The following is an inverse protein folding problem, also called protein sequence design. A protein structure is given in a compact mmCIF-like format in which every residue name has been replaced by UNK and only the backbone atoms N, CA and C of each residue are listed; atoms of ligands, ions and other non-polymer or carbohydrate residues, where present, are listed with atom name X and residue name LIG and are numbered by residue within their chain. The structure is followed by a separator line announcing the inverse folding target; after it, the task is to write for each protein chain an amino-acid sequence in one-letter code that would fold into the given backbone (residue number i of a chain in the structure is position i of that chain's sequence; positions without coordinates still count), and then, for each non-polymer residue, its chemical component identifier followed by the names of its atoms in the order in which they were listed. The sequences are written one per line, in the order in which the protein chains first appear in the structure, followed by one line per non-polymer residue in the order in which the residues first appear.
data_IF_224804797490
#
_entry.id   IF_224804797490
#
_cell.length_a   1.000
_cell.length_b   1.000
_cell.length_c   1.000
_cell.angle_alpha   90.00
_cell.angle_beta   90.00
_cell.angle_gamma   90.00
#
_symmetry.space_group_name_H-M   'P 1'
#
loop_
_entity.id
_entity.type
_entity.pdbx_description
1 polymer ?
#
# COMPACT_ATOMS: atom_id res chain seq x y z
N UNK A 1 24.33 -6.39 -2.17
CA UNK A 1 24.47 -4.95 -1.45
C UNK A 1 22.35 -5.19 -1.34
N UNK A 2 22.61 -4.20 -0.27
CA UNK A 2 21.25 -4.20 0.21
C UNK A 2 20.37 -3.60 -1.30
N UNK A 3 18.98 -3.87 -1.49
CA UNK A 3 18.38 -3.54 -2.51
C UNK A 3 17.67 -2.05 -2.12
N UNK A 4 18.23 -1.04 -2.93
CA UNK A 4 17.77 0.20 -2.75
C UNK A 4 16.48 0.02 -3.56
N UNK A 5 15.25 1.37 -2.90
CA UNK A 5 13.76 0.81 -2.98
C UNK A 5 13.40 2.67 -3.23
N UNK A 6 12.90 3.25 -4.44
CA UNK A 6 12.10 4.58 -4.11
C UNK A 6 10.64 4.27 -4.07
N UNK A 7 10.25 4.95 -2.92
CA UNK A 7 8.23 4.56 -3.98
C UNK A 7 8.13 6.58 -4.11
N UNK A 8 7.22 6.36 -5.11
CA UNK A 8 6.93 8.02 -5.63
C UNK A 8 5.35 7.79 -5.51
N UNK A 9 4.66 8.67 -4.74
CA UNK A 9 3.36 9.30 -4.89
C UNK A 9 3.06 10.27 -5.69
N UNK A 10 1.66 10.46 -6.39
CA UNK A 10 1.12 11.64 -6.75
C UNK A 10 0.06 11.87 -5.82
N UNK A 11 -0.71 12.62 -5.34
CA UNK A 11 -2.15 12.45 -5.13
C UNK A 11 -3.03 13.76 -5.12
N UNK A 12 -3.99 13.75 -6.14
CA UNK A 12 -4.36 14.94 -6.96
C UNK A 12 -5.90 15.29 -6.10
N UNK A 13 -5.90 16.00 -5.69
CA UNK A 13 -7.03 16.06 -4.25
C UNK A 13 -8.28 16.75 -4.58
N UNK A 14 -9.56 16.35 -4.45
CA UNK A 14 -10.64 16.80 -4.37
C UNK A 14 -11.75 17.24 -3.76
N UNK A 15 -13.01 18.32 -3.52
CA UNK A 15 -13.43 18.35 -2.90
C UNK A 15 -13.04 18.67 -1.09
N UNK A 16 -11.94 19.07 -1.38
CA UNK A 16 -10.81 19.05 -0.09
C UNK A 16 -9.69 18.49 0.14
N UNK A 17 -8.79 18.71 0.43
CA UNK A 17 -7.07 18.01 0.57
C UNK A 17 -7.30 16.74 1.47
N UNK A 18 -8.37 16.32 2.50
CA UNK A 18 -8.61 15.21 3.36
C UNK A 18 -7.74 13.89 2.94
N UNK A 19 -8.56 13.39 1.67
CA UNK A 19 -8.32 12.14 0.95
C UNK A 19 -6.74 12.33 0.68
N UNK A 20 -6.45 13.38 -0.55
CA UNK A 20 -5.17 13.23 -0.38
C UNK A 20 -3.99 13.24 0.59
N UNK A 21 -4.06 14.08 1.59
CA UNK A 21 -3.28 13.96 3.00
C UNK A 21 -3.27 12.84 3.00
N UNK A 22 -4.49 12.25 3.17
CA UNK A 22 -4.30 10.29 3.87
C UNK A 22 -3.56 9.76 3.26
N UNK A 23 -4.03 9.47 1.77
CA UNK A 23 -3.12 8.54 0.81
C UNK A 23 -1.78 9.19 1.21
N UNK A 24 -1.39 10.36 1.13
CA UNK A 24 0.60 10.83 1.32
C UNK A 24 0.74 10.40 1.97
N UNK A 25 -0.01 10.34 3.55
CA UNK A 25 0.41 9.85 4.91
C UNK A 25 0.49 8.48 5.18
N UNK A 26 -0.30 7.36 4.15
CA UNK A 26 -0.27 6.06 4.77
C UNK A 26 -0.39 5.03 3.38
N UNK A 27 -0.73 5.64 1.88
CA UNK A 27 -0.68 4.59 1.07
C UNK A 27 0.64 3.98 0.61
N UNK A 28 1.58 4.76 0.77
CA UNK A 28 3.27 3.49 0.91
C UNK A 28 3.33 2.61 1.91
N UNK A 29 2.70 2.58 3.00
CA UNK A 29 2.64 1.71 4.09
C UNK A 29 2.08 0.50 2.89
N UNK A 30 0.60 0.77 2.78
CA UNK A 30 -0.16 0.20 1.89
C UNK A 30 0.35 -0.96 0.93
N UNK A 31 1.28 -0.50 0.18
CA UNK A 31 1.80 -0.60 -0.91
C UNK A 31 2.73 -1.96 -0.44
N UNK A 32 3.80 -1.09 0.81
CA UNK A 32 4.97 -1.87 1.56
C UNK A 32 4.22 -3.42 1.76
N UNK A 33 3.42 -3.15 2.93
CA UNK A 33 2.29 -4.80 3.22
C UNK A 33 2.37 -5.34 2.47
N UNK A 34 2.06 -5.54 0.93
CA UNK A 34 1.38 -6.21 0.22
C UNK A 34 2.75 -6.95 -0.52
N UNK A 35 3.67 -5.75 -0.59
CA UNK A 35 5.44 -6.28 -1.22
C UNK A 35 5.49 -7.18 -0.61
N UNK A 36 5.52 -6.67 0.69
CA UNK A 36 6.40 -7.78 2.02
C UNK A 36 5.65 -9.11 1.66
N UNK A 37 3.97 -8.83 1.54
CA UNK A 37 3.82 -10.34 1.07
C UNK A 37 4.19 -10.88 0.27
N UNK A 38 4.17 -10.19 -0.91
CA UNK A 38 4.84 -11.11 -2.73
C UNK A 38 6.10 -11.59 -1.73
N UNK A 39 6.82 -10.84 -1.39
CA UNK A 39 8.24 -11.39 -0.95
C UNK A 39 8.64 -12.57 0.30
N UNK A 40 7.17 -12.53 1.03
CA UNK A 40 7.30 -13.83 2.26
C UNK A 40 6.90 -14.80 1.60
N UNK A 41 5.85 -14.76 0.67
CA UNK A 41 5.13 -16.00 -0.52
C UNK A 41 6.80 -16.45 -1.27
N UNK A 42 7.36 -15.79 -1.47
CA UNK A 42 8.34 -15.98 -2.25
C UNK A 42 9.61 -16.53 -1.19
N UNK A 43 9.86 -16.27 0.01
CA UNK A 43 10.97 -16.01 0.65
C UNK A 43 10.30 -16.05 2.46
N UNK A 44 10.41 -17.37 2.86
CA UNK A 44 9.90 -17.91 4.34
C UNK A 44 10.97 -17.42 5.19
N UNK A 45 10.37 -16.08 6.10
CA UNK A 45 10.85 -15.76 7.12
C UNK A 45 10.25 -15.35 8.36
N UNK A 46 10.53 -15.76 9.90
CA UNK A 46 10.01 -15.47 10.80
C UNK A 46 10.15 -13.70 10.87
N UNK A 47 11.12 -12.78 11.00
CA UNK A 47 11.21 -11.66 11.36
C UNK A 47 10.33 -10.11 10.90
N UNK A 48 9.59 -10.80 9.35
CA UNK A 48 9.09 -10.19 8.75
C UNK A 48 7.44 -10.24 9.12
N UNK A 49 7.45 -10.78 9.88
CA UNK A 49 5.52 -11.08 10.36
C UNK A 49 5.17 -10.02 11.61
N UNK A 50 6.69 -9.61 12.34
CA UNK A 50 5.97 -8.58 13.42
C UNK A 50 5.81 -7.80 12.98
N UNK A 51 6.22 -6.31 12.17
CA UNK A 51 6.22 -5.83 11.29
C UNK A 51 4.77 -5.61 10.88
N UNK A 52 4.83 -6.72 9.62
CA UNK A 52 3.31 -6.91 9.03
C UNK A 52 2.29 -6.94 10.65
N UNK A 53 2.39 -7.37 11.47
CA UNK A 53 1.28 -7.09 12.49
C UNK A 53 1.11 -6.35 13.07
N UNK A 54 2.02 -5.52 13.22
CA UNK A 54 1.76 -4.02 13.60
C UNK A 54 1.07 -3.28 12.80
N UNK A 55 1.54 -3.31 11.63
CA UNK A 55 0.64 -2.29 10.66
C UNK A 55 -0.64 -2.85 9.87
N UNK A 56 -1.13 -4.24 10.35
CA UNK A 56 -2.30 -5.00 9.50
C UNK A 56 -3.21 -4.53 10.85
N UNK A 57 -2.91 -4.04 12.74
CA UNK A 57 -3.89 -4.16 13.56
C UNK A 57 -4.29 -2.49 12.81
N UNK A 58 -3.22 -1.36 12.48
CA UNK A 58 -3.25 -0.12 11.82
C UNK A 58 -4.37 0.12 10.98
N UNK A 59 -4.52 -1.34 9.84
CA UNK A 59 -5.24 -1.13 8.58
C UNK A 59 -6.66 -2.28 8.98
N UNK A 60 -6.71 -2.70 10.06
CA UNK A 60 -8.07 -3.63 10.19
C UNK A 60 -8.93 -3.80 8.54
N UNK A 61 -8.45 -4.76 7.98
CA UNK A 61 -9.07 -5.47 6.99
C UNK A 61 -10.08 -6.11 7.22
N UNK A 62 -11.48 -6.10 6.71
CA UNK A 62 -12.61 -7.29 7.40
C UNK A 62 -12.99 -8.03 6.30
N UNK A 63 -12.32 -7.96 5.31
CA UNK A 63 -11.68 -9.05 4.14
C UNK A 63 -10.75 -9.84 4.62
N UNK A 64 -10.84 -10.76 5.50
CA UNK A 64 -10.04 -12.19 5.21
C UNK A 64 -9.68 -12.46 3.75
N UNK A 65 -9.79 -11.98 2.83
CA UNK A 65 -9.58 -12.70 1.56
C UNK A 65 -8.07 -12.70 1.19
N UNK A 66 -7.72 -13.97 2.03
CA UNK A 66 -6.50 -14.35 1.53
C UNK A 66 -5.95 -14.41 -0.24
N UNK A 67 -6.28 -13.40 -0.78
CA UNK A 67 -5.53 -13.18 -1.83
C UNK A 67 -4.40 -13.63 -1.99
N UNK A 68 -3.82 -14.60 -2.77
CA UNK A 68 -2.78 -15.07 -3.04
C UNK A 68 -2.12 -13.80 -3.90
N UNK A 69 -1.23 -13.24 -3.69
CA UNK A 69 -0.40 -12.38 -4.49
C UNK A 69 0.57 -12.87 -5.27
N UNK A 70 0.28 -13.29 -6.53
CA UNK A 70 1.07 -13.73 -7.46
C UNK A 70 2.17 -12.78 -8.42
N UNK A 71 1.97 -11.66 -8.31
CA UNK A 71 3.10 -10.76 -8.91
C UNK A 71 2.40 -8.96 -8.42
N UNK A 72 3.04 -8.19 -8.94
CA UNK A 72 3.07 -6.80 -8.38
C UNK A 72 1.63 -6.01 -9.02
N UNK A 73 1.29 -6.44 -9.92
CA UNK A 73 -0.10 -5.89 -10.22
C UNK A 73 -1.24 -6.36 -8.78
N UNK A 74 -1.53 -7.78 -8.42
CA UNK A 74 -1.86 -7.36 -7.35
C UNK A 74 -1.38 -7.04 -5.84
N UNK A 75 -0.46 -6.64 -5.82
CA UNK A 75 0.48 -5.62 -4.96
C UNK A 75 -0.54 -4.12 -5.14
N UNK A 76 -0.50 -3.77 -6.24
CA UNK A 76 -1.36 -2.51 -6.62
C UNK A 76 -2.46 -2.31 -6.75
N UNK A 77 -3.39 -3.65 -6.60
CA UNK A 77 -4.15 -3.66 -6.78
C UNK A 77 -5.29 -3.72 -5.30
N UNK A 78 -4.24 -4.47 -4.63
CA UNK A 78 -4.68 -4.80 -3.04
C UNK A 78 -4.45 -3.50 -2.41
N UNK A 79 -3.50 -2.86 -2.21
CA UNK A 79 -2.68 -1.57 -1.83
C UNK A 79 -4.05 -0.69 -2.26
N UNK A 80 -4.40 -0.45 -3.45
CA UNK A 80 -5.49 0.61 -3.82
C UNK A 80 -6.96 -0.22 -2.94
N UNK A 81 -7.35 -1.15 -2.91
CA UNK A 81 -8.58 -1.12 -2.33
C UNK A 81 -8.28 -1.26 -0.99
N UNK A 82 -7.62 -1.19 -0.11
CA UNK A 82 -6.68 -0.89 0.92
C UNK A 82 -7.07 0.49 1.63
N UNK A 83 -6.60 0.52 0.79
CA UNK A 83 -6.20 2.52 0.50
C UNK A 83 -7.87 2.92 0.38
N UNK A 84 -8.60 2.79 -0.19
CA UNK A 84 -10.05 2.99 -0.41
C UNK A 84 -11.26 2.43 0.84
N UNK A 85 -10.81 1.30 1.41
CA UNK A 85 -11.16 1.13 2.49
C UNK A 85 -11.15 1.93 3.78
N UNK A 86 -9.83 2.37 4.32
CA UNK A 86 -9.51 3.53 5.14
C UNK A 86 -10.04 4.77 4.80
N UNK A 87 -10.01 5.35 3.43
CA UNK A 87 -11.04 6.33 3.33
C UNK A 87 -12.28 6.10 3.51
N UNK A 88 -12.71 5.03 3.12
CA UNK A 88 -14.49 4.91 3.27
C UNK A 88 -14.78 5.43 4.80
N UNK A 89 -14.22 4.61 5.78
CA UNK A 89 -14.16 4.69 7.27
C UNK A 89 -13.95 6.01 7.92
N UNK A 90 -13.97 7.05 7.00
CA UNK A 90 -13.69 8.39 7.52
C UNK A 90 -12.63 8.63 8.89
N UNK A 91 -11.34 7.84 8.70
CA UNK A 91 -10.46 8.52 10.38
C UNK A 91 -11.04 9.49 10.99
N UNK A 92 -10.88 9.04 12.22
CA UNK A 92 -11.33 10.75 13.08
C UNK A 92 -12.78 10.75 12.85
N UNK A 93 -13.48 10.29 12.48
CA UNK A 93 -15.20 10.60 12.29
C UNK A 93 -14.85 11.61 11.19
N UNK A 94 -14.16 12.20 10.64
CA UNK A 94 -14.42 13.67 10.01
C UNK A 94 -15.35 12.97 8.70
N UNK A 95 -16.44 13.48 8.34
CA UNK A 95 -17.06 13.33 6.89
C UNK A 95 -16.17 13.93 5.94
N UNK A 96 -14.90 15.12 6.22
CA UNK A 96 -14.28 15.74 4.81
C UNK A 96 -13.39 14.26 4.44
N UNK A 97 -13.49 13.24 5.06
CA UNK A 97 -12.59 12.35 4.36
C UNK A 97 -13.39 11.83 3.43
N UNK A 98 -14.43 11.25 3.99
CA UNK A 98 -15.95 10.46 2.93
C UNK A 98 -16.05 11.42 2.03
N UNK A 99 -16.06 12.90 2.19
CA UNK A 99 -16.77 13.71 1.38
C UNK A 99 -15.98 14.35 0.54
N UNK A 100 -14.64 14.06 0.77
CA UNK A 100 -13.72 14.17 -0.30
C UNK A 100 -13.03 13.35 -0.97
N UNK A 101 -12.14 13.09 -2.14
CA UNK A 101 -11.45 11.96 -2.57
C UNK A 101 -9.63 12.32 -3.15
N UNK A 102 -9.77 11.78 -3.79
CA UNK A 102 -8.15 12.12 -4.35
C UNK A 102 -7.64 10.72 -5.88
N UNK A 103 -7.22 11.23 -6.89
CA UNK A 103 -6.48 10.52 -8.12
C UNK A 103 -5.54 10.35 -7.29
N UNK A 104 -4.47 9.15 -7.55
CA UNK A 104 -3.69 8.29 -6.91
C UNK A 104 -2.45 7.82 -8.56
N UNK A 105 -1.17 8.75 -8.55
CA UNK A 105 -0.65 7.79 -9.29
C UNK A 105 0.90 7.30 -7.99
N UNK A 106 1.09 6.16 -8.31
CA UNK A 106 2.25 4.98 -7.63
C UNK A 106 3.39 4.69 -8.11
N UNK A 107 4.63 5.34 -8.07
CA UNK A 107 5.73 3.81 -8.03
C UNK A 107 6.44 3.49 -7.60
N UNK A 108 7.52 2.32 -7.19
CA UNK A 108 8.05 1.71 -6.94
C UNK A 108 9.12 1.39 -8.04
N UNK A 109 10.59 1.93 -7.20
CA UNK A 109 11.48 1.77 -8.26
C UNK A 109 12.56 0.86 -7.15
N UNK A 110 12.89 0.06 -7.93
CA UNK A 110 13.96 -0.59 -7.48
C UNK A 110 15.39 -0.72 -8.35
N UNK A 111 16.12 -0.26 -7.90
CA UNK A 111 17.53 -0.50 -8.06
C UNK A 111 17.87 -1.78 -8.14
N UNK A 112 17.80 -2.40 -9.64
CA UNK A 112 18.63 -3.60 -10.14
C UNK A 112 19.26 -3.37 -10.96
N UNK A 113 20.86 -4.37 -10.54
CA UNK A 113 21.76 -4.26 -11.29
C UNK A 113 21.62 -5.25 -12.93
N UNK A 114 20.61 -5.78 -12.82
CA UNK A 114 20.32 -6.66 -13.61
C UNK A 114 19.00 -6.16 -14.18
N UNK A 115 18.92 -5.87 -15.07
CA UNK A 115 17.30 -5.64 -15.79
C UNK A 115 16.63 -6.23 -16.90
N UNK A 116 17.27 -7.74 -16.57
CA UNK A 116 17.02 -8.33 -17.96
C UNK A 116 16.15 -9.43 -17.59
N UNK A 117 16.11 -10.06 -15.80
CA UNK A 117 15.24 -11.07 -14.89
C UNK A 117 14.24 -10.72 -14.56
N UNK A 118 13.34 -10.04 -15.09
CA UNK A 118 12.44 -9.30 -14.22
C UNK A 118 11.12 -8.33 -15.16
N UNK A 119 11.37 -8.85 -16.69
CA UNK A 119 10.58 -8.65 -17.56
C UNK A 119 9.92 -10.14 -18.12
#
# INVERSE_FOLDING_TARGET
GKEKFAYIGLFDGYNGKTASTLCREHFHEAILMEISKLINDINSSEIEQTLINHLYTRMIDPSNDHCNIKNIGDVYRLAYLKMDHLLSRGIHETSSVRWSGTSAFTAVIVANDKIDDLL
#
